data_IF_323325803827
#
_entry.id   IF_323325803827
#
_cell.length_a   1.000
_cell.length_b   1.000
_cell.length_c   1.000
_cell.angle_alpha   90.00
_cell.angle_beta   90.00
_cell.angle_gamma   90.00
#
_symmetry.space_group_name_H-M   'P 1'
#
loop_
_entity.id
_entity.type
_entity.pdbx_description
1 polymer ?
#
# COMPACT_ATOMS: atom_id res chain seq x y z
N UNK A 1 -5.36 -0.10 31.20
CA UNK A 1 -5.89 -1.14 31.75
C UNK A 1 -5.94 -2.18 30.52
N UNK A 2 -5.00 -2.74 30.20
CA UNK A 2 -4.50 -3.39 28.99
C UNK A 2 -4.62 -4.92 29.28
N UNK A 3 -5.51 -5.68 28.34
CA UNK A 3 -6.20 -7.35 28.70
C UNK A 3 -4.92 -7.92 27.43
N UNK A 4 -4.00 -8.23 27.16
CA UNK A 4 -3.47 -9.37 26.72
C UNK A 4 -3.80 -10.45 26.55
N UNK A 5 -4.72 -11.29 25.76
CA UNK A 5 -4.76 -12.57 25.63
C UNK A 5 -3.84 -13.53 25.01
N UNK A 6 -3.55 -14.66 25.54
CA UNK A 6 -2.11 -15.53 25.51
C UNK A 6 -3.16 -16.53 24.90
N UNK A 7 -3.15 -17.11 23.90
CA UNK A 7 -3.35 -18.65 23.41
C UNK A 7 -2.46 -19.46 23.96
N UNK A 8 -2.91 -20.75 24.36
CA UNK A 8 -1.74 -21.90 24.32
C UNK A 8 -1.29 -23.03 22.99
N UNK A 9 0.08 -23.10 23.06
CA UNK A 9 0.23 -24.27 22.43
C UNK A 9 -0.24 -25.98 22.89
N UNK A 10 -0.14 -26.59 21.76
CA UNK A 10 -0.57 -28.04 21.61
C UNK A 10 0.69 -28.70 20.46
N UNK A 11 0.59 -30.00 21.81
CA UNK A 11 1.56 -31.27 20.88
C UNK A 11 1.80 -31.75 20.11
N UNK A 12 2.92 -32.07 19.40
CA UNK A 12 3.32 -33.19 18.54
C UNK A 12 2.39 -34.56 18.89
N UNK A 13 1.70 -35.41 17.46
CA UNK A 13 2.04 -36.87 17.53
C UNK A 13 1.51 -37.54 16.19
N UNK A 14 2.79 -38.42 16.18
CA UNK A 14 2.71 -39.52 14.80
C UNK A 14 1.98 -39.56 14.25
N UNK A 15 2.33 -40.45 13.17
CA UNK A 15 1.90 -41.98 11.97
C UNK A 15 1.17 -41.48 11.18
N UNK A 16 1.63 -42.15 10.16
CA UNK A 16 1.01 -42.36 8.39
C UNK A 16 1.98 -42.42 7.80
N UNK A 17 2.45 -44.05 7.54
CA UNK A 17 2.97 -44.81 6.07
C UNK A 17 2.87 -44.40 4.81
N UNK A 18 3.02 -43.89 3.70
CA UNK A 18 2.71 -43.43 2.62
C UNK A 18 3.70 -44.02 1.76
N UNK A 19 3.75 -45.43 1.15
CA UNK A 19 4.36 -46.36 -0.21
C UNK A 19 5.43 -45.43 -0.87
N UNK A 20 6.45 -45.50 -1.83
CA UNK A 20 7.66 -45.97 -2.48
C UNK A 20 6.48 -46.18 -3.87
N UNK A 21 6.70 -45.17 -5.10
CA UNK A 21 7.33 -45.92 -5.82
C UNK A 21 7.56 -44.32 -7.11
N UNK A 22 7.89 -43.85 -7.53
CA UNK A 22 8.12 -43.38 -9.00
C UNK A 22 9.53 -43.67 -9.56
N UNK A 23 10.02 -44.84 -10.15
CA UNK A 23 11.09 -45.09 -10.99
C UNK A 23 11.49 -44.34 -12.47
N UNK A 24 11.45 -43.36 -12.38
CA UNK A 24 11.71 -42.12 -13.36
C UNK A 24 13.17 -42.75 -13.06
N UNK A 25 13.96 -42.69 -14.18
CA UNK A 25 15.94 -42.58 -13.69
C UNK A 25 15.61 -40.56 -13.89
N UNK A 26 16.22 -40.04 -12.70
CA UNK A 26 16.91 -39.03 -12.50
C UNK A 26 17.62 -38.39 -13.89
N UNK A 27 17.52 -37.98 -14.82
CA UNK A 27 18.03 -37.85 -16.06
C UNK A 27 19.47 -36.28 -15.89
N UNK A 28 20.33 -37.04 -15.41
CA UNK A 28 21.34 -36.01 -15.06
C UNK A 28 21.17 -34.95 -14.92
N UNK A 29 20.83 -34.14 -14.39
CA UNK A 29 21.07 -32.50 -14.52
C UNK A 29 22.36 -31.99 -15.27
N UNK A 30 22.15 -31.35 -16.71
CA UNK A 30 23.14 -30.55 -17.38
C UNK A 30 23.96 -29.76 -16.18
N UNK A 31 24.93 -29.92 -15.91
CA UNK A 31 25.98 -29.34 -14.89
C UNK A 31 25.83 -27.50 -15.82
N UNK A 32 24.91 -26.93 -15.35
CA UNK A 32 24.99 -25.65 -15.51
C UNK A 32 26.28 -24.87 -15.15
N UNK A 33 27.31 -24.63 -15.59
CA UNK A 33 28.29 -23.76 -15.86
C UNK A 33 28.27 -22.74 -14.66
N UNK A 34 28.59 -22.83 -13.73
CA UNK A 34 28.62 -21.63 -12.75
C UNK A 34 29.54 -20.73 -13.43
N UNK A 35 29.46 -20.18 -14.05
CA UNK A 35 30.34 -18.32 -13.90
C UNK A 35 29.09 -17.48 -14.77
N UNK A 36 28.43 -17.45 -13.92
CA UNK A 36 27.63 -15.46 -13.79
C UNK A 36 28.61 -14.93 -13.62
N UNK A 37 29.32 -13.98 -14.28
CA UNK A 37 30.04 -13.17 -13.94
C UNK A 37 29.20 -11.99 -12.88
N UNK A 38 30.18 -11.39 -12.01
CA UNK A 38 29.32 -10.53 -11.48
C UNK A 38 28.55 -9.16 -11.87
N UNK A 39 27.35 -8.79 -12.30
CA UNK A 39 27.02 -8.16 -13.40
C UNK A 39 26.07 -7.14 -12.33
N UNK A 40 27.36 -6.60 -12.08
CA UNK A 40 27.28 -5.40 -10.82
C UNK A 40 26.42 -4.44 -11.70
N UNK A 41 24.89 -4.46 -11.74
CA UNK A 41 24.34 -3.65 -12.65
C UNK A 41 24.51 -2.35 -11.79
N UNK A 42 24.48 -0.85 -12.01
CA UNK A 42 24.52 0.05 -11.60
C UNK A 42 23.19 0.32 -10.59
N UNK A 43 23.08 0.85 -9.73
CA UNK A 43 22.06 0.94 -8.90
C UNK A 43 21.13 1.96 -9.46
N UNK A 44 20.04 1.99 -9.66
CA UNK A 44 18.98 2.95 -10.31
C UNK A 44 18.66 3.99 -9.51
N UNK A 45 18.08 5.13 -9.74
CA UNK A 45 18.30 6.55 -9.29
C UNK A 45 17.15 5.87 -7.64
N UNK A 46 16.20 5.48 -7.71
CA UNK A 46 15.51 5.08 -7.35
C UNK A 46 16.11 4.34 -5.58
N UNK A 47 17.60 3.51 -6.43
CA UNK A 47 18.16 2.62 -5.53
C UNK A 47 19.09 3.80 -4.39
N UNK A 48 19.67 4.90 -5.33
CA UNK A 48 20.89 5.26 -4.52
C UNK A 48 20.10 6.56 -3.19
N UNK A 49 19.04 6.62 -3.82
CA UNK A 49 17.98 7.78 -2.85
C UNK A 49 17.48 7.34 -1.87
N UNK A 50 16.72 5.47 -2.00
CA UNK A 50 16.42 4.68 -1.03
C UNK A 50 17.36 4.58 -0.12
N UNK A 51 19.38 4.51 -0.78
CA UNK A 51 20.18 3.95 0.42
C UNK A 51 20.79 5.37 1.23
N UNK A 52 20.15 6.34 0.85
CA UNK A 52 21.13 7.33 1.45
C UNK A 52 20.74 7.90 3.19
N UNK A 53 20.25 6.75 3.32
CA UNK A 53 19.91 6.98 4.96
C UNK A 53 19.44 8.10 5.85
N UNK A 54 18.95 9.40 5.21
CA UNK A 54 18.70 10.53 6.06
C UNK A 54 17.51 11.08 5.13
N UNK A 55 16.44 11.18 5.77
CA UNK A 55 14.97 12.01 5.53
C UNK A 55 15.69 13.47 5.08
N UNK A 56 15.03 13.95 3.95
CA UNK A 56 15.27 15.13 2.96
C UNK A 56 14.28 15.69 2.46
N UNK A 57 13.76 16.76 2.55
CA UNK A 57 12.93 17.97 2.32
C UNK A 57 13.55 18.91 1.10
N UNK A 58 14.71 19.08 0.67
CA UNK A 58 14.89 19.57 -0.31
C UNK A 58 14.96 19.34 -1.92
N UNK A 59 13.88 18.73 -2.18
CA UNK A 59 14.06 18.05 -3.61
C UNK A 59 13.85 18.69 -4.74
N UNK A 60 14.85 18.41 -5.52
CA UNK A 60 14.97 19.46 -6.88
C UNK A 60 13.64 18.48 -8.20
N UNK A 61 13.29 19.15 -8.66
CA UNK A 61 12.46 18.70 -10.08
C UNK A 61 13.57 17.67 -10.62
N UNK A 62 14.54 17.91 -11.36
CA UNK A 62 15.56 16.96 -11.94
C UNK A 62 15.59 15.21 -10.74
N UNK A 63 15.77 15.18 -9.53
CA UNK A 63 16.33 14.22 -8.83
C UNK A 63 14.93 13.56 -8.82
N UNK A 64 13.70 14.15 -8.53
CA UNK A 64 12.15 13.90 -8.66
C UNK A 64 12.18 12.57 -9.94
N UNK A 65 12.43 13.38 -11.17
CA UNK A 65 12.14 12.86 -12.18
C UNK A 65 13.12 11.50 -12.41
N UNK A 66 14.12 11.78 -12.21
CA UNK A 66 15.19 10.70 -12.25
C UNK A 66 15.07 9.07 -11.22
N UNK A 67 14.12 9.83 -10.33
CA UNK A 67 13.02 8.61 -9.34
C UNK A 67 12.33 7.92 -10.55
N UNK A 68 11.23 8.90 -11.57
CA UNK A 68 10.21 8.63 -12.11
C UNK A 68 10.83 7.50 -12.99
N UNK A 69 11.72 8.13 -13.68
CA UNK A 69 12.49 7.39 -15.00
C UNK A 69 13.05 5.89 -14.63
N UNK A 70 13.16 5.69 -13.21
CA UNK A 70 14.39 4.43 -12.42
C UNK A 70 12.89 3.43 -13.41
N UNK A 71 13.89 2.59 -13.22
CA UNK A 71 12.75 1.04 -14.08
C UNK A 71 11.91 0.51 -12.68
N UNK A 72 10.58 0.23 -13.67
CA UNK A 72 9.44 0.04 -12.66
C UNK A 72 10.05 -1.08 -11.44
N UNK A 73 10.55 -2.19 -11.90
CA UNK A 73 11.06 -3.43 -10.62
C UNK A 73 11.94 -2.93 -9.74
N UNK A 74 12.82 -1.68 -9.99
CA UNK A 74 13.36 -1.05 -8.93
C UNK A 74 13.00 -0.12 -8.20
N UNK A 75 11.60 0.60 -8.67
CA UNK A 75 10.80 1.31 -7.96
C UNK A 75 10.10 0.86 -6.95
N UNK A 76 9.70 -0.33 -7.23
CA UNK A 76 8.79 -0.83 -6.28
C UNK A 76 9.56 -1.56 -4.94
N UNK A 77 10.60 -2.42 -5.62
CA UNK A 77 11.73 -2.75 -4.59
C UNK A 77 12.02 -1.49 -3.49
N UNK A 78 12.41 -0.84 -3.80
CA UNK A 78 13.42 0.43 -3.17
C UNK A 78 12.23 1.16 -2.53
N UNK A 79 10.93 1.34 -3.31
CA UNK A 79 9.53 1.95 -2.42
C UNK A 79 9.30 0.99 -0.72
N UNK A 80 9.26 -0.16 -1.72
CA UNK A 80 8.62 -0.99 -0.38
C UNK A 80 10.24 -1.43 0.58
N UNK A 81 11.32 -1.07 0.32
CA UNK A 81 12.65 -0.78 1.13
C UNK A 81 12.42 0.20 2.33
N UNK A 82 12.16 1.31 1.28
CA UNK A 82 12.21 3.00 2.47
C UNK A 82 10.73 2.51 3.11
N UNK A 83 9.59 2.18 2.68
CA UNK A 83 8.44 1.77 3.45
C UNK A 83 8.91 0.93 4.42
N UNK A 84 9.12 0.21 4.69
CA UNK A 84 9.32 -0.99 5.83
C UNK A 84 10.53 -0.23 6.78
N UNK A 85 11.23 0.95 6.69
CA UNK A 85 12.29 1.24 7.22
C UNK A 85 11.72 2.69 7.97
N UNK A 86 10.88 2.99 7.62
CA UNK A 86 10.23 4.02 8.52
C UNK A 86 8.58 4.09 9.05
N UNK A 87 7.93 3.42 8.70
CA UNK A 87 6.45 2.32 8.52
C UNK A 87 6.41 0.96 8.85
N UNK A 88 5.54 0.46 10.10
CA UNK A 88 4.84 -0.84 10.23
C UNK A 88 4.44 -1.59 9.27
N UNK A 89 5.07 -2.39 8.63
CA UNK A 89 4.55 -2.89 7.05
C UNK A 89 3.32 -4.08 7.51
N UNK A 90 2.79 -4.18 8.78
CA UNK A 90 1.25 -4.95 9.53
C UNK A 90 0.48 -3.40 9.52
N UNK A 91 0.64 -2.38 9.67
CA UNK A 91 -0.34 -1.59 9.60
C UNK A 91 -0.75 -0.57 8.92
N UNK A 92 -1.91 -0.40 8.56
CA UNK A 92 -2.29 0.11 7.36
C UNK A 92 -3.60 1.71 9.01
N UNK A 93 -3.48 3.00 7.89
CA UNK A 93 -4.34 3.97 8.72
C UNK A 93 -5.55 3.66 7.86
N UNK A 94 -6.39 3.29 8.73
CA UNK A 94 -8.47 3.31 8.50
C UNK A 94 -8.83 5.35 8.76
N UNK A 95 -9.44 5.53 7.61
CA UNK A 95 -10.00 7.09 7.46
C UNK A 95 -11.48 6.53 6.50
N UNK A 96 -12.54 7.55 7.49
CA UNK A 96 -13.71 7.79 6.88
C UNK A 96 -14.03 8.80 6.71
N UNK A 97 -14.55 9.39 5.00
CA UNK A 97 -15.00 10.06 4.62
C UNK A 97 -16.28 10.30 4.28
N UNK A 98 -16.67 11.39 4.93
CA UNK A 98 -18.28 12.24 4.28
C UNK A 98 -18.28 12.80 3.57
N UNK A 99 -19.25 13.17 2.22
CA UNK A 99 -19.62 14.43 2.03
C UNK A 99 -20.24 15.35 2.29
N UNK A 100 -20.48 16.08 3.12
CA UNK A 100 -20.80 17.01 3.80
C UNK A 100 -22.41 17.77 3.03
N UNK A 101 -21.57 17.83 1.72
CA UNK A 101 -22.68 18.34 0.37
C UNK A 101 -22.30 17.87 -1.09
N UNK A 102 -22.73 17.43 -1.66
CA UNK A 102 -22.46 16.58 -3.04
C UNK A 102 -23.27 17.63 -4.08
N UNK A 103 -22.80 17.88 -5.03
CA UNK A 103 -22.62 18.29 -6.75
C UNK A 103 -22.41 20.42 -6.06
N UNK A 104 -22.99 20.90 -7.36
CA UNK A 104 -23.07 22.20 -6.89
C UNK A 104 -22.00 22.86 -6.98
N UNK A 105 -20.85 22.74 -7.27
CA UNK A 105 -19.62 23.34 -7.30
C UNK A 105 -19.51 23.89 -7.99
N UNK A 106 -18.68 25.20 -8.00
CA UNK A 106 -18.81 26.49 -8.79
C UNK A 106 -17.21 26.66 -9.53
N UNK A 107 -16.26 25.65 -9.24
CA UNK A 107 -15.09 25.45 -9.74
C UNK A 107 -15.26 24.27 -10.83
N UNK A 108 -14.47 24.31 -11.69
CA UNK A 108 -14.29 24.06 -13.53
C UNK A 108 -13.39 22.88 -12.94
N UNK A 109 -12.95 21.93 -12.40
CA UNK A 109 -12.04 21.02 -12.19
C UNK A 109 -12.63 20.07 -13.55
N UNK A 110 -11.66 19.42 -14.37
CA UNK A 110 -12.33 19.07 -15.54
C UNK A 110 -12.83 17.34 -15.30
N UNK A 111 -11.91 16.86 -13.82
CA UNK A 111 -12.07 15.68 -13.77
C UNK A 111 -13.09 15.72 -12.76
N UNK A 112 -13.84 16.41 -11.81
CA UNK A 112 -14.59 16.71 -11.04
C UNK A 112 -15.85 16.42 -11.25
N UNK A 113 -16.89 15.35 -11.09
CA UNK A 113 -18.39 15.42 -10.86
C UNK A 113 -19.40 15.72 -10.62
N UNK A 114 -18.27 16.90 -9.30
CA UNK A 114 -19.56 17.53 -8.48
C UNK A 114 -19.56 18.80 -9.44
N UNK A 115 -18.71 19.33 -10.15
CA UNK A 115 -18.50 20.43 -10.82
C UNK A 115 -20.15 20.72 -11.69
N UNK A 116 -20.65 22.12 -11.64
CA UNK A 116 -21.65 22.75 -12.40
C UNK A 116 -21.42 22.84 -13.56
N UNK A 117 -20.08 22.90 -14.03
CA UNK A 117 -19.70 23.67 -15.40
C UNK A 117 -20.11 22.30 -16.12
N UNK A 118 -19.98 20.79 -15.66
CA UNK A 118 -20.21 19.60 -16.93
C UNK A 118 -21.39 19.00 -16.44
N UNK A 119 -22.01 18.54 -17.40
CA UNK A 119 -23.22 17.51 -17.25
C UNK A 119 -22.69 16.25 -17.29
N UNK A 120 -22.86 15.88 -15.73
CA UNK A 120 -22.62 14.73 -14.75
C UNK A 120 -24.28 13.99 -14.21
N UNK A 121 -23.65 12.77 -13.84
CA UNK A 121 -25.17 12.18 -13.00
C UNK A 121 -25.22 12.61 -11.77
N UNK A 122 -24.55 12.93 -11.28
CA UNK A 122 -24.43 13.72 -9.51
C UNK A 122 -25.35 15.07 -9.57
N UNK A 123 -26.80 14.54 -8.58
CA UNK A 123 -27.59 15.57 -7.94
C UNK A 123 -26.94 16.31 -7.12
N UNK A 124 -27.49 17.59 -6.85
CA UNK A 124 -26.89 18.35 -5.85
C UNK A 124 -28.00 18.17 -5.11
N UNK A 125 -27.50 17.92 -3.72
CA UNK A 125 -27.74 17.74 -2.15
C UNK A 125 -27.38 19.03 -1.25
N UNK A 126 -28.33 19.59 -0.42
CA UNK A 126 -28.19 20.27 0.41
C UNK A 126 -27.48 19.74 1.54
N UNK A 127 -26.91 20.87 2.13
CA UNK A 127 -25.64 20.38 2.94
C UNK A 127 -26.06 19.66 4.12
N UNK A 128 -25.32 18.82 4.82
CA UNK A 128 -25.93 17.70 5.96
C UNK A 128 -26.14 18.87 7.15
N UNK A 129 -27.02 18.48 8.23
CA UNK A 129 -27.56 18.76 9.18
C UNK A 129 -26.17 18.19 9.98
N UNK A 130 -25.65 19.19 11.33
CA UNK A 130 -24.41 18.86 12.10
C UNK A 130 -24.90 17.18 12.86
N UNK A 131 -25.79 17.18 13.08
CA UNK A 131 -26.58 16.25 13.89
C UNK A 131 -26.31 14.50 13.38
N UNK A 132 -26.83 14.47 11.75
CA UNK A 132 -26.82 13.95 10.60
C UNK A 132 -25.00 13.08 10.56
N UNK A 133 -24.05 14.80 10.35
CA UNK A 133 -22.39 14.21 10.54
C UNK A 133 -22.04 14.24 11.59
N UNK A 134 -22.48 14.26 12.90
CA UNK A 134 -21.71 13.71 14.37
C UNK A 134 -22.51 11.66 14.59
N UNK A 135 -23.76 11.97 13.42
CA UNK A 135 -24.06 10.28 13.70
C UNK A 135 -23.24 9.45 12.78
N UNK A 136 -22.98 10.10 11.73
CA UNK A 136 -22.04 9.11 10.69
C UNK A 136 -20.73 9.09 11.06
N UNK A 137 -20.16 10.23 12.16
CA UNK A 137 -19.01 10.18 12.61
C UNK A 137 -18.88 9.17 13.42
N UNK A 138 -19.94 8.89 14.43
CA UNK A 138 -20.02 7.42 15.79
C UNK A 138 -19.86 6.57 14.76
N UNK A 139 -20.80 6.28 14.02
CA UNK A 139 -20.98 5.21 13.25
C UNK A 139 -19.75 5.08 12.50
N UNK A 140 -18.44 6.06 12.09
CA UNK A 140 -17.32 5.44 11.46
C UNK A 140 -16.31 5.42 12.60
N UNK A 141 -16.45 5.68 14.12
CA UNK A 141 -15.66 5.23 15.22
C UNK A 141 -15.76 4.01 15.20
N UNK A 142 -17.52 3.45 15.76
CA UNK A 142 -17.65 2.24 15.74
C UNK A 142 -17.74 1.18 14.82
N UNK A 143 -16.93 1.42 13.58
CA UNK A 143 -16.87 0.50 12.93
C UNK A 143 -15.29 0.37 12.48
N UNK A 144 -14.63 1.48 13.44
CA UNK A 144 -13.03 0.92 13.45
C UNK A 144 -12.23 2.33 12.77
N UNK A 145 -12.78 2.99 12.46
CA UNK A 145 -11.87 4.42 12.06
C UNK A 145 -10.85 5.26 13.12
N UNK A 146 -10.38 5.21 12.67
CA UNK A 146 -9.71 5.97 13.22
C UNK A 146 -9.22 7.59 13.27
N UNK A 147 -9.92 7.94 11.61
CA UNK A 147 -9.86 9.45 11.27
C UNK A 147 -11.09 9.72 10.76
N UNK A 148 -11.99 10.33 11.25
CA UNK A 148 -13.17 10.49 10.14
C UNK A 148 -13.22 12.40 9.67
N UNK A 149 -13.24 12.05 8.14
CA UNK A 149 -13.05 13.16 7.45
C UNK A 149 -14.50 14.05 6.73
N UNK A 150 -14.40 15.44 6.58
CA UNK A 150 -15.66 16.12 5.98
C UNK A 150 -15.38 16.54 4.52
N UNK A 151 -15.91 16.37 3.52
CA UNK A 151 -15.41 16.73 2.08
C UNK A 151 -16.51 17.59 1.71
#
# INVERSE_FOLDING_TARGET
MSIRFISPGVKNGLYGSFRCYSKTPVRRLASVSTAAEPTTRPLSAAGIYASGGHIRNDWTKREIQSIYDSPIMDLLYFGATVHRRHHDPLAVQQCTLLSIKTGGCSEDCAYCPQSSKYKTMVKASKMLDTDEILNAAKKAKEAGSTRSLLE
#
